data_IF_589741101299
#
_entry.id   IF_589741101299
#
_cell.length_a   1.000
_cell.length_b   1.000
_cell.length_c   1.000
_cell.angle_alpha   90.00
_cell.angle_beta   90.00
_cell.angle_gamma   90.00
#
_symmetry.space_group_name_H-M   'P 1'
#
loop_
_entity.id
_entity.type
_entity.pdbx_description
1 polymer ?
#
# COMPACT_ATOMS: atom_id res chain seq x y z
N UNK A 1 -15.23 -8.15 24.81
CA UNK A 1 -15.02 -9.05 23.59
C UNK A 1 -15.95 -8.65 22.46
N UNK A 2 -15.32 -8.48 21.27
CA UNK A 2 -15.77 -8.09 20.08
C UNK A 2 -17.09 -9.24 19.52
N UNK A 3 -17.93 -8.58 18.95
CA UNK A 3 -18.62 -9.36 18.31
C UNK A 3 -18.83 -8.67 16.85
N UNK A 4 -19.29 -8.93 15.51
CA UNK A 4 -19.64 -8.99 14.48
C UNK A 4 -20.99 -7.65 14.46
N UNK A 5 -20.36 -6.29 14.36
CA UNK A 5 -21.23 -5.41 14.07
C UNK A 5 -21.42 -5.02 12.69
N UNK A 6 -22.13 -3.84 12.02
CA UNK A 6 -22.40 -3.25 11.00
C UNK A 6 -20.88 -2.15 10.35
N UNK A 7 -20.02 -2.21 11.69
CA UNK A 7 -19.01 -0.95 11.33
C UNK A 7 -17.70 -2.23 10.83
N UNK A 8 -18.14 -3.86 10.59
CA UNK A 8 -16.59 -4.06 9.78
C UNK A 8 -17.08 -4.91 8.61
N UNK A 9 -18.37 -4.30 8.02
CA UNK A 9 -18.74 -4.52 6.83
C UNK A 9 -17.85 -3.66 6.14
N UNK A 10 -17.03 -4.15 5.36
CA UNK A 10 -16.09 -3.81 4.16
C UNK A 10 -17.21 -2.92 3.06
N UNK A 11 -18.47 -4.00 2.64
CA UNK A 11 -19.71 -3.87 1.09
C UNK A 11 -18.66 -4.48 0.39
N UNK A 12 -17.82 -5.53 0.94
CA UNK A 12 -17.60 -6.74 -0.22
C UNK A 12 -18.30 -8.09 0.00
N UNK A 13 -19.56 -8.61 0.00
CA UNK A 13 -19.91 -9.31 0.44
C UNK A 13 -19.22 -10.75 0.80
N UNK A 14 -18.88 -11.28 -0.31
CA UNK A 14 -17.50 -12.22 0.03
C UNK A 14 -16.89 -11.98 1.45
N UNK A 15 -15.95 -10.91 1.35
CA UNK A 15 -14.56 -10.76 2.59
C UNK A 15 -16.05 -10.34 3.58
N UNK A 16 -17.11 -9.46 3.99
CA UNK A 16 -17.52 -9.75 5.36
C UNK A 16 -18.54 -10.86 5.20
N UNK A 17 -18.52 -12.14 4.55
CA UNK A 17 -19.20 -13.61 5.03
C UNK A 17 -18.08 -13.87 5.50
N UNK A 18 -16.67 -13.85 5.06
CA UNK A 18 -15.36 -14.25 5.71
C UNK A 18 -14.77 -13.92 6.89
N UNK A 19 -14.77 -12.38 7.29
CA UNK A 19 -14.63 -11.73 8.12
C UNK A 19 -15.82 -12.16 9.64
N UNK A 20 -16.86 -12.57 8.93
CA UNK A 20 -18.40 -13.05 10.24
C UNK A 20 -17.54 -14.67 10.81
N UNK A 21 -16.82 -14.95 9.72
CA UNK A 21 -16.62 -16.54 9.97
C UNK A 21 -15.46 -16.29 11.14
N UNK A 22 -14.38 -16.08 10.74
CA UNK A 22 -13.26 -15.61 11.86
C UNK A 22 -14.32 -14.99 13.38
N UNK A 23 -14.98 -14.20 13.42
CA UNK A 23 -15.54 -13.50 14.54
C UNK A 23 -16.49 -14.58 15.30
N UNK A 24 -17.28 -15.14 14.48
CA UNK A 24 -18.13 -17.15 14.89
C UNK A 24 -16.94 -17.89 15.53
N UNK A 25 -15.79 -17.91 15.07
CA UNK A 25 -14.43 -19.02 15.65
C UNK A 25 -14.68 -17.91 16.97
N UNK A 26 -14.23 -16.93 17.08
CA UNK A 26 -13.61 -16.37 18.57
C UNK A 26 -15.19 -16.13 19.91
N UNK A 27 -15.75 -16.03 19.35
CA UNK A 27 -17.19 -16.02 20.06
C UNK A 27 -17.59 -17.78 20.27
N UNK A 28 -17.41 -18.67 19.36
CA UNK A 28 -17.79 -20.14 19.71
C UNK A 28 -16.46 -20.62 20.56
N UNK A 29 -15.05 -20.33 20.65
CA UNK A 29 -14.23 -20.40 21.40
C UNK A 29 -14.07 -20.11 22.98
N UNK A 30 -14.70 -18.85 23.18
CA UNK A 30 -14.98 -18.02 24.26
C UNK A 30 -16.26 -18.92 24.88
N UNK A 31 -17.39 -18.89 24.41
CA UNK A 31 -18.56 -19.49 25.05
C UNK A 31 -18.26 -20.61 25.42
N UNK A 32 -17.16 -21.80 24.69
CA UNK A 32 -16.90 -22.84 25.89
C UNK A 32 -16.06 -22.76 26.84
N UNK A 33 -15.40 -21.84 26.61
CA UNK A 33 -14.33 -21.59 28.13
C UNK A 33 -15.29 -21.22 29.26
N UNK A 34 -16.59 -19.85 28.91
CA UNK A 34 -17.17 -19.90 29.58
C UNK A 34 -18.37 -20.93 30.55
N UNK A 35 -18.66 -22.03 29.52
CA UNK A 35 -19.61 -23.17 29.90
C UNK A 35 -18.57 -23.91 30.49
N UNK A 36 -17.39 -23.99 30.79
CA UNK A 36 -16.13 -24.88 31.57
C UNK A 36 -15.63 -26.18 30.38
N UNK A 37 -15.92 -26.29 29.38
CA UNK A 37 -15.34 -26.84 28.70
C UNK A 37 -14.14 -27.11 28.78
N UNK A 38 -13.39 -28.13 28.66
CA UNK A 38 -11.95 -28.29 28.15
C UNK A 38 -10.96 -27.40 27.31
N UNK A 39 -10.11 -26.78 28.26
CA UNK A 39 -9.35 -25.73 27.90
C UNK A 39 -8.34 -26.27 26.65
N UNK A 40 -7.91 -27.52 26.64
CA UNK A 40 -6.84 -27.55 26.02
C UNK A 40 -7.64 -28.41 24.09
N UNK A 41 -8.79 -29.27 24.00
CA UNK A 41 -9.35 -29.13 23.22
C UNK A 41 -9.73 -27.81 22.56
N UNK A 42 -10.69 -26.86 23.03
CA UNK A 42 -11.24 -26.00 22.56
C UNK A 42 -9.61 -24.72 22.11
N UNK A 43 -8.37 -24.60 22.87
CA UNK A 43 -7.50 -23.99 22.55
C UNK A 43 -6.84 -24.67 21.43
N UNK A 44 -6.53 -25.86 20.73
CA UNK A 44 -6.70 -26.66 19.95
C UNK A 44 -7.34 -26.58 18.63
N UNK A 45 -8.41 -26.66 19.12
CA UNK A 45 -9.07 -26.30 17.71
C UNK A 45 -9.04 -24.62 17.41
N UNK A 46 -9.58 -23.58 17.99
CA UNK A 46 -9.27 -22.30 17.64
C UNK A 46 -8.09 -22.41 16.89
N UNK A 47 -6.88 -22.48 17.56
CA UNK A 47 -5.40 -22.58 16.76
C UNK A 47 -5.38 -22.98 15.27
N UNK A 48 -5.88 -24.24 15.52
CA UNK A 48 -5.90 -24.66 13.89
C UNK A 48 -7.14 -24.53 13.17
N UNK A 49 -7.97 -23.99 13.43
CA UNK A 49 -9.46 -23.37 12.81
C UNK A 49 -8.80 -21.99 12.21
N UNK A 50 -8.12 -21.48 13.11
CA UNK A 50 -7.55 -19.94 13.04
C UNK A 50 -5.96 -19.94 11.73
N UNK A 51 -5.56 -21.24 12.45
CA UNK A 51 -4.33 -21.23 10.94
C UNK A 51 -5.05 -21.75 9.30
N UNK A 52 -5.62 -22.53 9.57
CA UNK A 52 -6.42 -23.09 7.88
C UNK A 52 -7.32 -21.90 7.32
N UNK A 53 -7.89 -21.28 8.13
CA UNK A 53 -8.56 -20.42 7.80
C UNK A 53 -8.70 -18.96 7.34
N UNK A 54 -7.42 -18.25 7.72
CA UNK A 54 -6.75 -16.67 7.88
C UNK A 54 -6.19 -17.02 6.44
N UNK A 55 -5.12 -18.26 6.17
CA UNK A 55 -4.61 -18.09 5.59
C UNK A 55 -5.29 -17.98 3.77
N UNK A 56 -6.21 -18.92 4.10
CA UNK A 56 -7.44 -19.04 2.58
C UNK A 56 -8.46 -17.21 2.32
N UNK A 57 -9.08 -16.73 3.80
CA UNK A 57 -9.76 -15.60 3.65
C UNK A 57 -8.41 -14.54 3.24
N UNK A 58 -7.04 -14.45 3.78
CA UNK A 58 -6.46 -13.97 3.07
C UNK A 58 -6.00 -13.15 1.52
N UNK A 59 -6.24 -14.43 1.15
CA UNK A 59 -5.49 -14.92 -0.43
C UNK A 59 -7.10 -14.79 -1.08
N UNK A 60 -8.10 -14.38 -0.28
CA UNK A 60 -9.45 -14.44 -1.46
C UNK A 60 -9.04 -12.58 -1.38
N UNK A 61 -8.66 -11.64 -0.38
CA UNK A 61 -8.72 -10.62 -0.21
C UNK A 61 -7.65 -9.86 -0.43
N UNK A 62 -6.73 -10.38 -0.24
CA UNK A 62 -5.34 -9.93 -1.98
C UNK A 62 -5.57 -10.02 -2.83
N UNK A 63 -6.09 -11.09 -3.49
CA UNK A 63 -6.54 -11.40 -5.04
C UNK A 63 -7.68 -10.18 -5.28
N UNK A 64 -8.66 -9.93 -4.59
CA UNK A 64 -9.56 -9.09 -4.61
C UNK A 64 -9.02 -7.54 -4.69
N UNK A 65 -8.06 -7.43 -4.26
CA UNK A 65 -7.34 -5.32 -3.56
C UNK A 65 -6.61 -5.97 -4.88
N UNK A 66 -5.91 -6.62 -5.65
CA UNK A 66 -5.40 -6.86 -6.61
C UNK A 66 -5.72 -6.69 -7.77
N UNK A 67 -6.86 -6.80 -8.01
CA UNK A 67 -8.04 -6.62 -9.21
C UNK A 67 -8.34 -5.63 -9.08
N UNK A 68 -8.51 -4.59 -8.35
CA UNK A 68 -8.72 -3.15 -8.35
C UNK A 68 -7.82 -2.55 -8.37
N UNK A 69 -6.55 -2.93 -8.20
CA UNK A 69 -4.96 -2.20 -8.13
C UNK A 69 -5.36 -1.51 -7.05
N UNK A 70 -5.41 -1.69 -5.57
CA UNK A 70 -5.82 -1.29 -4.36
C UNK A 70 -4.55 -0.83 -4.00
N UNK A 71 -4.13 0.61 -3.48
CA UNK A 71 -3.04 1.05 -2.99
C UNK A 71 -2.78 0.13 -1.71
N UNK A 72 -3.69 -0.10 -0.91
CA UNK A 72 -2.89 -0.31 0.71
C UNK A 72 -2.96 -1.99 0.64
N UNK A 73 -3.29 -2.38 -0.66
CA UNK A 73 -3.28 -3.79 -0.99
C UNK A 73 -1.08 -4.27 -0.13
N UNK A 74 -0.20 -3.77 -0.55
CA UNK A 74 0.79 -3.84 0.02
C UNK A 74 1.27 -3.35 1.84
N UNK A 75 0.19 -3.06 2.29
CA UNK A 75 0.70 -2.71 4.14
C UNK A 75 -0.12 -3.58 4.64
N UNK A 76 -1.50 -3.86 3.81
CA UNK A 76 -2.10 -5.11 4.05
C UNK A 76 -1.74 -6.42 3.79
N UNK A 77 -0.63 -7.01 3.12
CA UNK A 77 0.48 -8.20 3.10
C UNK A 77 1.22 -8.31 4.03
N UNK A 78 1.40 -7.37 4.12
CA UNK A 78 3.05 -7.34 5.76
C UNK A 78 1.71 -7.77 7.08
N UNK A 79 0.55 -6.86 7.11
CA UNK A 79 -0.17 -7.18 8.42
C UNK A 79 -0.80 -8.63 8.35
N UNK A 80 -1.17 -9.12 7.51
CA UNK A 80 -1.58 -10.49 6.77
C UNK A 80 -0.29 -11.65 7.21
N UNK A 81 0.96 -11.27 6.63
CA UNK A 81 2.05 -12.05 7.01
C UNK A 81 2.69 -12.20 8.13
N UNK A 82 2.91 -10.65 9.23
CA UNK A 82 2.85 -10.65 10.59
C UNK A 82 1.81 -11.41 11.53
N UNK A 83 0.57 -11.74 11.24
CA UNK A 83 -0.60 -12.17 11.87
C UNK A 83 -0.64 -14.07 11.63
N UNK A 84 -0.02 -14.19 10.25
CA UNK A 84 0.28 -15.75 9.97
C UNK A 84 1.46 -16.33 11.01
N UNK A 85 2.50 -15.65 10.70
CA UNK A 85 3.58 -15.27 11.45
C UNK A 85 3.85 -15.85 13.31
N UNK A 86 2.77 -14.90 13.73
CA UNK A 86 2.27 -15.09 15.20
C UNK A 86 1.74 -16.48 15.36
N UNK A 87 0.40 -16.73 14.15
CA UNK A 87 -0.23 -17.99 14.49
C UNK A 87 1.02 -19.49 14.52
N UNK A 88 2.05 -19.01 13.58
CA UNK A 88 3.07 -20.22 13.90
C UNK A 88 3.72 -20.82 14.41
N UNK A 89 3.96 -19.15 15.32
CA UNK A 89 4.51 -19.33 16.33
C UNK A 89 3.76 -19.69 17.83
N UNK A 90 2.74 -19.91 17.48
CA UNK A 90 1.91 -20.23 18.42
C UNK A 90 2.14 -21.30 18.29
N UNK A 91 2.63 -22.36 20.36
CA UNK A 91 2.18 -23.94 20.40
C UNK A 91 1.66 -23.66 21.70
N UNK A 92 1.00 -24.82 21.55
CA UNK A 92 0.22 -24.91 23.02
C UNK A 92 0.66 -26.54 23.36
N UNK A 93 1.40 -27.21 22.77
CA UNK A 93 1.78 -28.81 23.34
C UNK A 93 2.66 -29.15 24.22
N UNK A 94 2.23 -29.98 25.36
CA UNK A 94 2.97 -29.60 26.18
C UNK A 94 3.10 -28.90 27.50
N UNK A 95 2.38 -27.97 27.36
CA UNK A 95 1.38 -26.55 28.50
C UNK A 95 0.79 -27.27 29.35
N UNK A 96 1.11 -27.19 30.71
CA UNK A 96 0.15 -27.45 31.86
C UNK A 96 -1.11 -26.67 31.88
N UNK A 97 -2.26 -27.13 32.31
CA UNK A 97 -3.64 -26.35 32.33
C UNK A 97 -3.52 -25.53 32.95
N UNK A 98 -2.70 -24.74 33.88
CA UNK A 98 -2.89 -23.37 34.10
C UNK A 98 -2.28 -22.58 33.09
N UNK A 99 -0.95 -23.03 32.79
CA UNK A 99 0.02 -21.65 31.71
C UNK A 99 -1.17 -21.81 30.41
N UNK A 100 -2.45 -23.39 29.79
CA UNK A 100 -2.68 -23.51 29.01
C UNK A 100 -3.67 -22.36 28.83
N UNK A 101 -5.00 -22.10 29.75
CA UNK A 101 -5.77 -21.18 30.04
C UNK A 101 -5.28 -19.42 29.83
N UNK A 102 -4.11 -19.86 30.09
CA UNK A 102 -3.41 -18.32 30.34
C UNK A 102 -3.04 -18.10 28.66
N UNK A 103 -2.75 -19.07 27.70
CA UNK A 103 -2.14 -19.32 26.34
C UNK A 103 -3.53 -18.94 25.96
N UNK A 104 -4.34 -19.80 25.99
CA UNK A 104 -5.76 -19.66 25.04
C UNK A 104 -6.34 -18.19 24.96
N UNK A 105 -6.60 -17.55 26.46
CA UNK A 105 -6.96 -16.48 26.60
C UNK A 105 -5.72 -15.20 25.82
N UNK A 106 -4.94 -15.51 25.89
CA UNK A 106 -4.04 -14.52 25.43
C UNK A 106 -4.14 -14.53 23.68
N UNK A 107 -3.96 -15.48 23.38
CA UNK A 107 -4.46 -15.99 21.96
C UNK A 107 -6.25 -14.93 21.39
N UNK A 108 -6.95 -15.37 22.02
CA UNK A 108 -8.60 -14.81 21.78
C UNK A 108 -8.18 -13.34 22.43
N UNK A 109 -7.38 -12.38 23.28
CA UNK A 109 -6.92 -11.20 23.19
C UNK A 109 -6.37 -10.77 22.03
N UNK A 110 -5.63 -11.04 21.67
CA UNK A 110 -4.48 -10.79 20.21
C UNK A 110 -5.55 -10.83 19.07
N UNK A 111 -6.36 -12.20 19.10
CA UNK A 111 -7.26 -12.06 17.81
C UNK A 111 -8.31 -10.90 17.99
N UNK A 112 -8.89 -10.60 18.85
CA UNK A 112 -9.79 -9.78 18.81
C UNK A 112 -9.52 -8.09 19.12
N UNK A 113 -8.61 -7.90 19.26
CA UNK A 113 -7.62 -6.75 19.06
C UNK A 113 -7.22 -6.91 17.49
N UNK A 114 -6.74 -7.66 16.99
CA UNK A 114 -6.21 -7.71 15.60
C UNK A 114 -7.19 -7.44 14.34
N UNK A 115 -8.03 -8.31 14.37
CA UNK A 115 -9.16 -8.12 13.79
C UNK A 115 -9.78 -6.87 13.82
N UNK A 116 -10.27 -6.39 15.07
CA UNK A 116 -10.94 -4.77 15.13
C UNK A 116 -9.68 -3.85 14.29
N UNK A 117 -8.76 -4.07 14.91
CA UNK A 117 -7.83 -2.80 14.26
C UNK A 117 -7.16 -2.89 12.79
N UNK A 118 -7.28 -4.03 12.44
CA UNK A 118 -7.27 -4.65 11.47
C UNK A 118 -8.60 -4.27 10.03
N UNK A 119 -9.70 -4.38 10.52
CA UNK A 119 -11.02 -4.42 9.44
C UNK A 119 -11.47 -2.57 9.49
N UNK A 120 -10.93 -2.02 10.72
CA UNK A 120 -11.54 -0.63 10.74
C UNK A 120 -10.48 0.25 10.33
N UNK A 121 -9.28 -0.16 10.37
CA UNK A 121 -8.30 0.67 9.88
C UNK A 121 -7.87 -0.03 8.80
N UNK A 122 -8.30 -0.77 7.56
CA UNK A 122 -6.96 -1.47 6.87
C UNK A 122 -8.44 -1.76 5.90
N UNK A 123 -9.44 -3.02 6.17
CA UNK A 123 -9.90 -3.76 5.30
C UNK A 123 -11.32 -2.77 4.60
N UNK A 124 -11.83 -1.77 5.85
CA UNK A 124 -12.99 -1.34 5.08
C UNK A 124 -12.77 0.23 4.45
N UNK A 125 -11.55 0.06 4.38
CA UNK A 125 -10.64 1.06 3.21
C UNK A 125 -10.34 0.20 1.93
N UNK A 126 -10.88 -0.62 1.66
CA UNK A 126 -10.38 -0.95 0.32
C UNK A 126 -11.31 -0.60 -0.47
N UNK A 127 -11.06 -0.37 -1.90
CA UNK A 127 -11.29 0.35 -2.83
C UNK A 127 -11.91 1.71 -2.65
N UNK A 128 -11.68 2.15 -1.54
CA UNK A 128 -11.64 4.00 -0.93
C UNK A 128 -10.73 4.62 -0.81
N UNK A 129 -9.87 4.04 -0.53
CA UNK A 129 -8.23 4.90 -0.74
C UNK A 129 -8.12 5.12 -2.41
N UNK A 130 -7.45 6.41 -2.64
CA UNK A 130 -6.96 6.42 -4.06
C UNK A 130 -5.65 6.37 -3.98
N UNK A 131 -4.84 5.62 -5.03
CA UNK A 131 -3.29 6.16 -4.73
C UNK A 131 -2.87 7.26 -5.04
N UNK A 132 -1.82 7.79 -3.89
CA UNK A 132 -1.06 9.02 -4.27
C UNK A 132 -0.64 9.05 -5.70
N UNK A 133 0.16 8.20 -6.28
CA UNK A 133 0.83 7.80 -7.46
C UNK A 133 -0.20 8.07 -8.58
N UNK A 134 -1.55 8.09 -8.54
CA UNK A 134 -2.44 8.26 -9.66
C UNK A 134 -2.85 9.83 -10.32
N UNK A 135 -2.45 9.54 -11.08
CA UNK A 135 -3.11 10.91 -12.01
C UNK A 135 -4.67 11.01 -12.04
N UNK A 136 -5.07 12.26 -11.09
CA UNK A 136 -6.16 11.92 -11.57
C UNK A 136 -6.63 13.66 -12.30
N UNK A 137 -8.33 13.84 -12.10
CA UNK A 137 -8.72 15.28 -12.64
C UNK A 137 -7.82 16.33 -12.17
N UNK A 138 -7.03 16.26 -11.10
CA UNK A 138 -6.93 17.74 -10.21
C UNK A 138 -5.50 17.82 -10.94
N UNK A 139 -4.62 17.21 -11.70
CA UNK A 139 -3.61 17.32 -12.32
C UNK A 139 -3.41 17.28 -13.71
N UNK A 140 -5.00 17.43 -14.46
CA UNK A 140 -5.08 17.54 -15.30
C UNK A 140 -4.75 19.51 -15.56
N UNK A 141 -3.89 19.39 -16.77
CA UNK A 141 -3.40 20.98 -17.83
C UNK A 141 -4.61 21.38 -18.61
N UNK A 142 -5.07 20.13 -19.09
CA UNK A 142 -6.06 20.55 -20.21
C UNK A 142 -5.33 20.41 -21.57
N UNK A 143 -4.20 20.30 -21.19
CA UNK A 143 -3.31 19.81 -22.57
C UNK A 143 -2.92 19.08 -22.79
N UNK A 144 -3.48 17.64 -23.76
CA UNK A 144 -3.31 16.08 -24.38
C UNK A 144 -2.17 15.75 -23.67
N UNK A 145 -0.56 16.29 -24.68
CA UNK A 145 0.37 16.12 -24.88
C UNK A 145 1.10 16.20 -23.33
N UNK A 146 0.93 17.32 -22.84
CA UNK A 146 1.58 17.37 -20.90
C UNK A 146 0.61 15.87 -20.24
N UNK A 147 -0.97 16.52 -20.25
CA UNK A 147 -1.54 15.45 -19.48
C UNK A 147 -0.96 13.78 -19.58
N UNK A 148 -0.89 12.99 -20.59
CA UNK A 148 -0.42 12.20 -20.85
C UNK A 148 1.40 11.69 -20.58
N UNK A 149 2.00 12.81 -20.80
CA UNK A 149 2.99 12.31 -20.08
C UNK A 149 3.29 12.05 -18.59
N UNK A 150 2.43 13.39 -17.82
CA UNK A 150 2.05 13.56 -16.17
C UNK A 150 1.50 11.82 -15.86
N UNK A 151 0.60 11.33 -16.23
CA UNK A 151 -0.19 10.00 -16.29
C UNK A 151 1.17 8.98 -16.46
N UNK A 152 2.43 9.34 -17.50
CA UNK A 152 3.54 8.21 -17.59
C UNK A 152 4.41 8.45 -16.44
N UNK A 153 4.60 10.03 -15.56
CA UNK A 153 5.21 10.34 -14.73
C UNK A 153 4.77 9.37 -13.53
N UNK A 154 3.52 9.32 -12.73
CA UNK A 154 2.93 8.89 -11.91
C UNK A 154 2.91 7.33 -12.23
N UNK A 155 2.95 6.63 -13.44
CA UNK A 155 2.76 5.03 -13.60
C UNK A 155 4.40 4.98 -12.99
N UNK A 156 5.37 5.93 -13.60
CA UNK A 156 6.87 5.17 -13.27
C UNK A 156 7.06 5.49 -11.35
N UNK A 157 6.08 6.12 -10.64
CA UNK A 157 6.14 6.35 -9.18
C UNK A 157 5.57 4.87 -8.83
N UNK A 158 4.13 4.68 -9.29
CA UNK A 158 3.46 3.85 -9.01
C UNK A 158 4.46 2.62 -9.25
N UNK A 159 4.72 1.99 -10.32
CA UNK A 159 5.84 0.90 -10.18
C UNK A 159 6.93 0.45 -9.19
N UNK A 160 7.64 2.21 -8.92
CA UNK A 160 8.70 2.31 -7.85
C UNK A 160 8.14 2.00 -6.35
N UNK A 161 6.65 2.63 -6.42
CA UNK A 161 5.85 2.35 -5.00
C UNK A 161 5.60 0.36 -4.82
N UNK A 162 5.13 -0.10 -6.18
CA UNK A 162 5.03 -1.83 -5.93
C UNK A 162 6.18 -2.00 -5.78
N UNK A 163 7.36 -1.92 -6.30
CA UNK A 163 8.66 -2.89 -5.84
C UNK A 163 9.53 -2.48 -4.01
N UNK A 164 9.11 -1.45 -3.72
CA UNK A 164 9.34 -1.34 -2.50
C UNK A 164 8.72 -2.26 -1.37
N UNK A 165 7.61 -2.72 -2.09
CA UNK A 165 6.81 -3.72 -1.23
C UNK A 165 6.53 -4.90 -2.07
N UNK A 166 7.14 -5.59 -3.19
CA UNK A 166 7.41 -7.02 -3.50
C UNK A 166 8.48 -7.46 -2.40
N UNK A 167 8.01 -8.24 -1.59
CA UNK A 167 8.87 -9.44 -0.36
C UNK A 167 9.27 -10.11 -1.14
N UNK A 168 8.72 -10.49 -2.53
CA UNK A 168 9.32 -12.23 -3.01
C UNK A 168 10.30 -11.82 -3.52
N UNK A 169 11.11 -10.74 -3.82
CA UNK A 169 12.50 -10.40 -4.34
C UNK A 169 13.69 -10.25 -3.24
N UNK A 170 14.68 -11.42 -3.26
CA UNK A 170 15.76 -10.55 -2.27
C UNK A 170 16.82 -10.25 -2.38
N UNK A 171 16.57 -9.73 -3.89
CA UNK A 171 17.56 -8.52 -4.42
C UNK A 171 16.65 -8.02 -5.41
N UNK A 172 16.39 -6.25 -5.52
CA UNK A 172 15.57 -5.13 -6.75
C UNK A 172 16.44 -4.65 -6.97
N UNK A 173 17.61 -4.85 -6.86
CA UNK A 173 18.88 -3.96 -6.82
C UNK A 173 18.79 -3.19 -8.99
N UNK A 174 18.56 -4.34 -9.45
CA UNK A 174 18.34 -4.50 -11.17
C UNK A 174 16.85 -3.51 -11.79
N UNK A 175 16.14 -4.09 -10.82
CA UNK A 175 15.18 -3.26 -10.91
C UNK A 175 14.58 -1.93 -10.60
N UNK A 176 15.36 -1.50 -9.58
CA UNK A 176 15.22 -0.19 -9.17
C UNK A 176 16.29 0.88 -10.28
N UNK A 177 17.32 0.25 -10.92
CA UNK A 177 18.18 0.89 -11.97
C UNK A 177 17.85 1.15 -12.71
N UNK A 178 16.91 0.31 -13.58
CA UNK A 178 15.98 0.12 -14.25
C UNK A 178 15.29 1.72 -14.31
N UNK A 179 14.39 1.22 -13.32
CA UNK A 179 13.26 2.38 -13.07
C UNK A 179 13.81 4.13 -13.17
N UNK A 180 14.70 3.62 -12.18
CA UNK A 180 15.81 5.46 -12.03
C UNK A 180 16.27 5.89 -12.98
N UNK A 181 16.97 4.63 -14.34
CA UNK A 181 16.94 5.08 -15.25
C UNK A 181 15.74 5.73 -16.07
N UNK A 182 14.68 4.40 -16.19
CA UNK A 182 13.44 5.12 -16.56
C UNK A 182 12.97 6.33 -16.70
N UNK A 183 12.76 6.99 -15.21
CA UNK A 183 12.24 7.85 -14.72
C UNK A 183 13.24 9.28 -14.67
N UNK A 184 14.48 8.54 -15.10
CA UNK A 184 15.36 10.01 -15.37
C UNK A 184 15.40 10.43 -16.53
N UNK A 185 15.24 9.68 -17.47
CA UNK A 185 15.45 9.69 -19.11
C UNK A 185 13.48 10.03 -19.16
N UNK A 186 12.94 9.43 -18.76
CA UNK A 186 11.13 10.63 -18.97
C UNK A 186 10.87 11.42 -18.79
N UNK A 187 11.56 11.71 -17.64
CA UNK A 187 11.75 13.21 -16.83
C UNK A 187 12.18 14.19 -17.93
N UNK A 188 13.41 14.07 -18.22
CA UNK A 188 13.88 15.13 -19.10
C UNK A 188 13.09 15.00 -21.07
N UNK A 189 12.66 13.91 -20.87
CA UNK A 189 11.83 14.03 -22.17
C UNK A 189 10.74 14.74 -22.14
N UNK A 190 9.68 14.81 -21.10
CA UNK A 190 8.74 15.54 -20.65
C UNK A 190 8.85 17.09 -20.33
N UNK A 191 10.20 17.33 -19.97
CA UNK A 191 10.09 18.50 -19.25
C UNK A 191 10.72 19.29 -20.82
N UNK A 192 11.65 18.72 -21.85
CA UNK A 192 11.97 19.42 -23.19
C UNK A 192 10.35 19.73 -24.00
N UNK A 193 9.67 18.73 -24.27
CA UNK A 193 8.61 18.99 -25.13
C UNK A 193 7.67 19.71 -24.49
N UNK A 194 7.18 20.24 -22.92
CA UNK A 194 6.97 20.81 -22.39
C UNK A 194 7.14 22.34 -22.45
N UNK A 195 8.54 22.61 -21.98
CA UNK A 195 9.29 23.66 -22.69
C UNK A 195 9.39 24.52 -24.30
N UNK A 196 9.41 23.18 -25.28
CA UNK A 196 9.12 23.63 -26.66
C UNK A 196 7.47 23.67 -26.77
N UNK A 197 6.33 23.34 -26.52
CA UNK A 197 5.37 23.38 -26.71
C UNK A 197 5.12 24.90 -25.60
N UNK A 198 5.15 25.45 -24.47
CA UNK A 198 5.86 26.52 -23.88
C UNK A 198 6.38 27.59 -25.23
N UNK A 199 7.44 27.60 -25.66
CA UNK A 199 8.11 28.22 -26.63
C UNK A 199 7.14 29.04 -27.76
N UNK A 200 6.84 27.63 -27.93
CA UNK A 200 6.01 27.87 -29.04
C UNK A 200 4.57 28.68 -29.30
N UNK A 201 4.24 28.97 -27.94
CA UNK A 201 3.27 29.56 -27.23
C UNK A 201 3.22 31.11 -27.00
N UNK A 202 4.56 31.18 -26.80
CA UNK A 202 5.15 32.81 -25.74
C UNK A 202 4.45 32.40 -24.55
N UNK A 203 4.84 31.62 -24.01
CA UNK A 203 4.45 31.50 -22.39
C UNK A 203 5.49 32.10 -22.23
N UNK A 204 5.08 33.21 -21.15
CA UNK A 204 5.88 34.63 -20.17
C UNK A 204 6.64 33.47 -19.18
N UNK A 205 6.19 32.48 -18.78
CA UNK A 205 6.89 31.52 -17.56
C UNK A 205 7.54 30.75 -17.57
N UNK A 206 8.17 30.80 -18.84
CA UNK A 206 9.34 29.35 -19.67
C UNK A 206 10.53 29.43 -19.27
N UNK A 207 11.09 30.60 -18.75
CA UNK A 207 12.70 31.14 -18.17
C UNK A 207 12.40 30.42 -16.54
N UNK A 208 11.24 30.79 -15.55
CA UNK A 208 11.11 30.07 -14.27
C UNK A 208 10.70 28.66 -14.07
N UNK A 209 10.03 28.00 -15.40
CA UNK A 209 9.67 26.63 -15.72
C UNK A 209 11.38 25.96 -15.82
N UNK A 210 12.22 26.66 -16.61
CA UNK A 210 13.30 25.71 -16.92
C UNK A 210 14.33 25.81 -15.62
N UNK A 211 14.08 26.56 -14.78
CA UNK A 211 15.02 26.70 -13.46
C UNK A 211 14.34 25.58 -12.45
N UNK A 212 13.02 25.21 -12.32
CA UNK A 212 12.67 24.36 -11.67
C UNK A 212 13.04 22.95 -12.20
N UNK A 213 12.38 22.85 -13.56
CA UNK A 213 12.62 21.39 -14.43
C UNK A 213 14.70 21.37 -13.92
N UNK A 214 15.52 22.18 -14.33
CA UNK A 214 16.58 21.62 -14.44
C UNK A 214 16.81 21.40 -12.26
N UNK A 215 16.76 21.77 -11.98
CA UNK A 215 16.59 21.45 -10.62
C UNK A 215 16.26 19.90 -9.83
N UNK A 216 15.42 19.47 -10.79
CA UNK A 216 14.77 18.17 -10.96
C UNK A 216 15.38 17.84 -10.98
N UNK A 217 16.10 17.59 -12.54
CA UNK A 217 17.39 16.78 -13.51
C UNK A 217 17.95 16.98 -12.59
N UNK A 218 18.66 17.65 -12.13
CA UNK A 218 20.25 18.21 -11.10
C UNK A 218 19.78 16.86 -9.89
N UNK A 219 18.81 17.16 -9.49
CA UNK A 219 18.44 15.70 -8.56
C UNK A 219 18.03 14.28 -8.76
N UNK A 220 18.14 13.94 -9.88
CA UNK A 220 17.74 12.96 -10.14
C UNK A 220 19.39 12.23 -10.67
N UNK A 221 19.93 13.32 -11.32
CA UNK A 221 21.16 13.03 -11.28
C UNK A 221 22.23 12.62 -10.29
N UNK A 222 22.28 13.01 -9.27
CA UNK A 222 22.71 12.88 -8.04
C UNK A 222 22.27 11.85 -7.37
N UNK A 223 21.48 11.19 -7.81
CA UNK A 223 21.42 9.68 -7.08
C UNK A 223 22.13 8.48 -7.23
N UNK A 224 22.70 8.39 -6.12
CA UNK A 224 24.04 7.35 -5.79
C UNK A 224 23.34 5.91 -6.01
N UNK A 225 23.57 5.37 -7.03
CA UNK A 225 23.29 3.71 -6.98
C UNK A 225 24.03 3.32 -5.67
N UNK A 226 24.98 3.33 -5.18
CA UNK A 226 25.67 2.73 -4.25
C UNK A 226 24.92 2.75 -2.83
N UNK A 227 24.47 4.20 -2.70
CA UNK A 227 23.68 4.18 -1.03
C UNK A 227 22.39 3.55 -1.50
N UNK A 228 21.95 3.82 -2.43
CA UNK A 228 20.37 2.67 -3.00
C UNK A 228 20.71 1.61 -2.56
N UNK A 229 21.81 0.80 -3.11
CA UNK A 229 22.43 -0.63 -2.11
C UNK A 229 22.17 -1.13 -1.00
N UNK A 230 22.91 -0.03 -1.07
CA UNK A 230 22.87 -0.19 1.23
C UNK A 230 21.44 -0.33 2.39
N UNK A 231 20.29 0.68 1.67
CA UNK A 231 19.09 0.69 2.43
C UNK A 231 18.19 0.53 1.12
N UNK A 232 17.83 -0.37 0.39
CA UNK A 232 16.98 -0.30 -0.88
C UNK A 232 15.75 0.70 -0.30
N UNK A 233 15.35 -0.10 0.66
CA UNK A 233 13.72 0.27 1.29
C UNK A 233 14.19 1.49 1.75
N UNK A 234 14.44 1.77 2.55
CA UNK A 234 14.57 3.32 3.43
C UNK A 234 14.77 4.41 2.35
N UNK A 235 15.81 4.36 1.29
CA UNK A 235 16.33 5.18 0.29
C UNK A 235 14.76 5.25 -0.74
N UNK A 236 14.57 4.30 -1.63
CA UNK A 236 13.24 4.37 -2.38
C UNK A 236 11.85 5.07 -1.50
N UNK A 237 11.69 4.69 -0.23
CA UNK A 237 10.65 5.13 0.36
C UNK A 237 10.91 6.79 0.78
N UNK A 238 12.14 7.84 1.04
CA UNK A 238 12.35 8.91 0.89
C UNK A 238 12.57 9.34 -0.73
N UNK A 239 13.18 8.90 -1.50
CA UNK A 239 12.95 9.00 -2.75
C UNK A 239 11.38 9.31 -3.49
N UNK A 240 10.74 8.58 -3.25
CA UNK A 240 9.31 8.71 -4.01
C UNK A 240 8.61 9.52 -3.16
N UNK A 241 8.73 9.95 -1.68
CA UNK A 241 8.15 10.98 -1.26
C UNK A 241 8.67 12.25 -1.54
N UNK A 242 9.80 12.67 -2.24
CA UNK A 242 10.36 13.57 -2.80
C UNK A 242 9.78 13.78 -4.18
N UNK A 243 9.93 12.56 -4.98
CA UNK A 243 9.49 12.76 -6.13
C UNK A 243 7.15 13.25 -6.54
N UNK A 244 7.23 12.86 -5.35
CA UNK A 244 5.75 13.19 -5.00
C UNK A 244 5.23 14.65 -5.19
N UNK A 245 5.79 15.33 -3.69
CA UNK A 245 6.48 16.51 -3.42
C UNK A 245 6.60 17.29 -4.35
N UNK A 246 7.29 16.69 -5.18
CA UNK A 246 7.85 17.92 -6.43
C UNK A 246 6.98 17.96 -7.63
N UNK A 247 6.56 16.64 -7.92
CA UNK A 247 5.44 16.62 -9.30
C UNK A 247 4.52 17.00 -8.49
N UNK A 248 3.46 16.52 -8.24
CA UNK A 248 2.44 17.17 -7.49
C UNK A 248 2.53 18.59 -7.63
N UNK A 249 3.44 19.44 -6.78
CA UNK A 249 3.56 20.90 -6.15
C UNK A 249 3.92 21.30 -7.33
N UNK A 250 4.54 21.22 -8.76
CA UNK A 250 5.08 21.25 -9.79
C UNK A 250 3.93 21.35 -10.55
N UNK A 251 2.94 20.65 -10.92
CA UNK A 251 1.90 20.25 -11.93
C UNK A 251 0.75 21.19 -11.26
N UNK A 252 0.74 21.43 -10.02
CA UNK A 252 -0.93 22.26 -9.59
C UNK A 252 -0.24 23.99 -9.51
N UNK A 253 0.86 24.19 -9.16
CA UNK A 253 1.46 25.33 -9.27
C UNK A 253 2.12 25.90 -10.21
N UNK A 254 2.27 25.35 -11.01
CA UNK A 254 3.30 25.85 -12.81
C UNK A 254 2.53 25.43 -13.83
N UNK A 255 2.47 24.05 -14.43
CA UNK A 255 1.94 23.63 -15.61
C UNK A 255 0.87 23.78 -15.87
N UNK A 256 -0.51 23.92 -14.75
CA UNK A 256 -1.39 24.54 -14.94
C UNK A 256 -1.73 25.47 -15.26
N UNK A 257 -0.97 26.32 -15.36
CA UNK A 257 -0.87 27.75 -15.69
C UNK A 257 -0.66 27.75 -16.99
N UNK A 258 -0.11 26.86 -17.40
CA UNK A 258 0.22 26.66 -18.86
C UNK A 258 -0.80 26.43 -19.71
N UNK A 259 -2.16 25.43 -19.53
CA UNK A 259 -3.15 25.28 -19.87
C UNK A 259 -4.03 26.57 -19.79
N UNK A 260 -4.18 27.13 -18.61
CA UNK A 260 -5.03 28.42 -18.44
C UNK A 260 -4.12 29.77 -19.26
N UNK A 261 -3.65 29.83 -19.53
CA UNK A 261 -2.81 31.11 -20.47
C UNK A 261 -2.97 30.71 -21.61
N UNK A 262 -3.17 29.33 -22.36
CA UNK A 262 -3.33 28.78 -24.18
C UNK A 262 -4.12 28.62 -24.42
N UNK A 263 -5.21 28.06 -23.37
CA UNK A 263 -6.69 27.80 -24.28
C UNK A 263 -8.02 28.62 -23.90
N UNK A 264 -7.26 29.69 -23.65
CA UNK A 264 -8.20 30.91 -23.45
C UNK A 264 -7.98 31.94 -24.95
#
# INVERSE_FOLDING_TARGET
MIKFTEDYLTGIPEIDREHKKLFVMIEQANSEIKSGADIRTTGMQLLNGLKDYAATHFAHEEAYMESIDDPELPRQRRAHKAFVKRLENTNFVGMADDTMREAVLDLLNYMSHWLMHHILGSDTLIGKTKSPFAFTDEYKTGIELIDSEHKKLFDIMGRVNALIHNEDLYDRFDEIVELIGELRDYTKFHFSDEEKYMAEHNYPGLDAQRKAHQGFVDYLEKIDLEEVDEDQEAYLTDLLAYLLKWLSGHILGMDKKIGEFILQ
#
